data_IF_348744343193
#
_entry.id   IF_348744343193
#
_cell.length_a   1.000
_cell.length_b   1.000
_cell.length_c   1.000
_cell.angle_alpha   90.00
_cell.angle_beta   90.00
_cell.angle_gamma   90.00
#
_symmetry.space_group_name_H-M   'P 1'
#
loop_
_entity.id
_entity.type
_entity.pdbx_description
1 polymer ?
#
# COMPACT_ATOMS: atom_id res chain seq x y z
N UNK A 1 -2.94 21.69 10.64
CA UNK A 1 -2.76 20.15 10.84
C UNK A 1 -2.51 18.97 10.43
N UNK A 2 -1.52 18.70 9.53
CA UNK A 2 -1.43 17.34 8.69
C UNK A 2 -2.21 15.86 9.13
N UNK A 3 -3.27 15.69 8.75
CA UNK A 3 -3.30 14.03 9.33
C UNK A 3 -3.55 13.37 7.55
N UNK A 4 -2.81 12.29 7.70
CA UNK A 4 -2.09 11.35 7.26
C UNK A 4 -3.38 10.00 7.30
N UNK A 5 -4.21 9.40 6.46
CA UNK A 5 -4.75 8.32 6.66
C UNK A 5 -4.79 7.63 5.41
N UNK A 6 -4.29 6.12 6.14
CA UNK A 6 -4.43 4.95 5.09
C UNK A 6 -5.60 4.59 4.84
N UNK A 7 -5.59 4.06 3.35
CA UNK A 7 -6.71 2.92 3.06
C UNK A 7 -6.03 2.16 2.48
N UNK A 8 -5.73 0.89 3.40
CA UNK A 8 -4.81 -0.35 2.69
C UNK A 8 -5.63 -1.84 2.29
N UNK A 9 -5.43 -2.45 1.80
CA UNK A 9 -6.03 -4.40 1.78
C UNK A 9 -5.44 -4.50 0.37
N UNK A 10 -5.77 -5.89 0.18
CA UNK A 10 -5.32 -6.60 -0.64
C UNK A 10 -5.65 -6.13 -2.34
N UNK A 11 -5.48 -6.84 -3.59
CA UNK A 11 -5.83 -6.35 -4.32
C UNK A 11 -7.11 -6.93 -4.91
N UNK A 12 -7.80 -6.00 -5.68
CA UNK A 12 -8.90 -5.96 -6.44
C UNK A 12 -10.46 -6.25 -4.82
N UNK A 13 -10.30 -5.30 -3.87
CA UNK A 13 -10.35 -5.24 -2.73
C UNK A 13 -11.36 -3.98 -2.51
N UNK A 14 -11.37 -2.93 -3.64
CA UNK A 14 -12.31 -1.77 -3.59
C UNK A 14 -11.78 -0.45 -3.46
N UNK A 15 -10.21 -0.59 -3.15
CA UNK A 15 -9.79 0.48 -2.59
C UNK A 15 -9.89 1.69 -3.79
N UNK A 16 -9.05 1.74 -5.49
CA UNK A 16 -9.41 2.45 -5.85
C UNK A 16 -11.08 3.18 -5.91
N UNK A 17 -12.41 2.49 -5.41
CA UNK A 17 -13.60 3.24 -5.66
C UNK A 17 -13.68 4.33 -4.83
N UNK A 18 -13.06 4.04 -3.78
CA UNK A 18 -12.64 4.46 -2.30
C UNK A 18 -12.04 5.69 -2.69
N UNK A 19 -10.82 6.00 -3.33
CA UNK A 19 -10.28 6.86 -3.18
C UNK A 19 -10.68 7.74 -4.02
N UNK A 20 -11.23 7.21 -5.21
CA UNK A 20 -11.82 8.47 -6.37
C UNK A 20 -13.02 8.92 -5.71
N UNK A 21 -13.63 8.47 -4.98
CA UNK A 21 -15.03 8.79 -4.09
C UNK A 21 -14.53 10.12 -3.33
N UNK A 22 -13.51 9.95 -2.30
CA UNK A 22 -12.47 10.51 -1.76
C UNK A 22 -12.16 11.87 -2.46
N UNK A 23 -11.36 11.85 -4.02
CA UNK A 23 -11.19 13.01 -4.65
C UNK A 23 -12.40 14.20 -4.74
N UNK A 24 -13.24 13.00 -5.50
CA UNK A 24 -14.53 13.63 -5.86
C UNK A 24 -15.22 14.35 -4.86
N UNK A 25 -15.11 14.24 -2.96
CA UNK A 25 -15.11 15.11 -2.05
C UNK A 25 -14.24 16.20 -2.10
N UNK A 26 -13.02 16.22 -2.25
CA UNK A 26 -12.18 17.61 -2.79
C UNK A 26 -10.93 17.05 -1.67
N UNK A 27 -10.84 16.06 -1.19
CA UNK A 27 -9.88 15.69 -0.68
C UNK A 27 -8.54 15.19 -1.02
N UNK A 28 -7.10 15.27 -0.31
CA UNK A 28 -5.94 15.21 -1.00
C UNK A 28 -5.87 13.59 -0.67
N UNK A 29 -5.86 13.33 -2.55
CA UNK A 29 -5.75 11.74 -2.28
C UNK A 29 -3.81 11.27 -2.52
N UNK A 30 -3.60 10.54 -2.61
CA UNK A 30 -2.10 9.76 -3.08
C UNK A 30 -2.44 8.39 -3.77
N UNK A 31 -2.31 8.27 -4.64
CA UNK A 31 -2.98 7.01 -5.43
C UNK A 31 -1.87 5.95 -5.07
N UNK A 32 -2.30 4.58 -5.53
CA UNK A 32 -1.37 3.64 -5.92
C UNK A 32 -0.30 3.91 -7.07
N UNK A 33 0.81 3.26 -6.40
CA UNK A 33 1.99 3.94 -6.68
C UNK A 33 2.32 2.40 -7.77
N UNK A 34 2.57 1.37 -6.88
CA UNK A 34 2.86 0.04 -7.67
C UNK A 34 2.61 -0.09 -9.36
N UNK A 35 1.53 0.02 -9.81
CA UNK A 35 1.45 -0.08 -11.69
C UNK A 35 2.09 0.76 -11.93
N UNK A 36 2.20 2.53 -11.57
CA UNK A 36 2.90 2.86 -12.58
C UNK A 36 4.83 2.68 -12.66
N UNK A 37 4.87 2.05 -11.48
CA UNK A 37 6.84 1.41 -11.00
C UNK A 37 6.36 -0.28 -12.09
N UNK A 38 5.71 -0.55 -12.23
CA UNK A 38 5.88 -1.82 -13.19
C UNK A 38 5.57 -1.32 -14.67
N UNK A 39 4.84 -0.65 -14.92
CA UNK A 39 5.21 0.07 -15.88
C UNK A 39 6.20 0.32 -16.57
N UNK A 40 6.62 1.50 -15.68
CA UNK A 40 8.38 2.04 -16.26
C UNK A 40 9.25 0.59 -15.82
N UNK A 41 9.18 -0.16 -14.79
CA UNK A 41 10.18 -0.96 -14.91
C UNK A 41 10.42 -2.46 -16.17
N UNK A 42 9.10 -2.71 -16.47
CA UNK A 42 8.79 -3.19 -17.55
C UNK A 42 8.90 -4.84 -16.62
N UNK A 43 8.58 -4.83 -15.63
CA UNK A 43 8.56 -6.24 -14.43
C UNK A 43 7.11 -7.02 -14.40
N UNK A 44 7.08 -7.96 -14.87
CA UNK A 44 6.10 -9.27 -15.41
C UNK A 44 5.46 -10.06 -13.58
N UNK A 45 6.66 -9.87 -13.00
CA UNK A 45 6.56 -10.28 -11.36
C UNK A 45 6.85 -8.97 -10.26
N UNK A 46 6.48 -8.10 -10.41
CA UNK A 46 6.84 -6.64 -9.45
C UNK A 46 7.23 -7.61 -7.91
N UNK A 47 5.99 -8.28 -7.37
CA UNK A 47 6.36 -7.69 -5.72
C UNK A 47 7.25 -9.14 -5.86
N UNK A 48 7.83 -10.10 -6.19
CA UNK A 48 9.01 -10.83 -6.01
C UNK A 48 10.62 -10.13 -6.25
N UNK A 49 10.48 -9.12 -6.57
CA UNK A 49 11.73 -8.14 -7.06
C UNK A 49 11.73 -7.37 -5.91
N UNK A 50 13.52 -7.11 -4.96
CA UNK A 50 13.67 -6.47 -4.21
C UNK A 50 13.78 -4.69 -4.68
N UNK A 51 13.97 -4.60 -6.11
CA UNK A 51 14.45 -3.26 -6.38
C UNK A 51 13.15 -2.68 -6.68
N UNK A 52 11.95 -3.03 -7.35
CA UNK A 52 10.70 -3.00 -7.21
C UNK A 52 10.05 -2.32 -6.00
N UNK A 53 10.14 -2.95 -4.81
CA UNK A 53 9.82 -3.17 -3.61
C UNK A 53 10.80 -1.39 -3.06
N UNK A 54 12.01 -1.68 -2.88
CA UNK A 54 12.69 0.18 -3.37
C UNK A 54 12.24 0.77 -3.69
N UNK A 55 11.91 1.19 -4.74
CA UNK A 55 11.44 2.11 -5.55
C UNK A 55 9.85 2.58 -5.07
N UNK A 56 8.94 1.45 -5.16
CA UNK A 56 7.76 1.81 -4.20
C UNK A 56 8.17 2.60 -3.02
N UNK A 57 9.01 1.78 -2.19
CA UNK A 57 9.03 2.15 -0.88
C UNK A 57 9.30 3.95 -0.84
N UNK A 58 10.53 4.58 -2.00
CA UNK A 58 10.91 5.92 -1.66
C UNK A 58 9.96 6.54 -2.55
N UNK A 59 9.07 6.30 -3.20
CA UNK A 59 7.81 6.93 -3.61
C UNK A 59 6.81 7.40 -2.73
N UNK A 60 6.31 6.46 -2.38
CA UNK A 60 5.26 6.52 -1.05
C UNK A 60 6.21 7.39 0.21
N UNK A 61 7.22 7.35 0.51
CA UNK A 61 8.19 8.17 1.57
C UNK A 61 8.16 9.41 0.99
N UNK A 62 8.28 9.46 -0.26
CA UNK A 62 8.30 11.14 -0.57
C UNK A 62 6.61 11.63 -0.62
N UNK A 63 5.55 10.53 -0.95
CA UNK A 63 3.88 11.01 -0.74
C UNK A 63 3.69 11.46 0.65
N UNK A 64 4.57 10.83 1.58
CA UNK A 64 4.45 11.21 3.01
C UNK A 64 4.45 12.66 2.95
N UNK A 65 5.76 12.94 2.69
CA UNK A 65 6.24 14.23 2.60
C UNK A 65 5.34 15.57 2.21
N UNK A 66 4.57 15.30 0.83
CA UNK A 66 4.60 15.83 0.25
C UNK A 66 2.93 16.23 0.71
N UNK A 67 2.42 15.63 2.39
CA UNK A 67 1.10 15.96 2.82
C UNK A 67 0.39 17.26 2.62
N UNK A 68 -0.30 17.58 2.64
CA UNK A 68 -1.01 19.03 2.03
C UNK A 68 -1.55 19.40 3.99
N UNK A 69 -1.74 20.74 4.34
CA UNK A 69 -2.41 21.08 5.18
C UNK A 69 -3.78 20.28 5.05
N UNK A 70 -4.22 19.69 6.47
CA UNK A 70 -5.81 18.99 6.03
C UNK A 70 -5.39 17.61 6.42
N UNK A 71 -6.54 17.00 5.42
CA UNK A 71 -6.54 15.06 5.92
C UNK A 71 -6.07 15.06 4.26
N UNK A 72 -5.11 13.93 4.62
CA UNK A 72 -4.73 13.12 3.06
C UNK A 72 -4.75 11.89 3.16
N UNK A 73 -5.28 11.23 2.32
CA UNK A 73 -5.79 10.10 1.90
C UNK A 73 -4.32 9.11 0.88
N UNK A 74 -4.45 8.19 1.44
CA UNK A 74 -3.26 7.36 0.76
C UNK A 74 -3.66 6.27 0.35
N UNK A 75 -3.60 5.78 -1.16
CA UNK A 75 -4.17 4.49 -1.21
C UNK A 75 -2.36 3.52 -1.21
N UNK A 76 -2.44 2.50 -0.13
CA UNK A 76 -1.39 1.99 0.64
C UNK A 76 -0.46 3.13 1.26
N UNK A 77 0.43 2.60 1.86
CA UNK A 77 1.33 3.27 2.55
C UNK A 77 2.74 2.49 2.75
N UNK A 78 4.52 2.85 2.95
CA UNK A 78 5.75 2.59 3.49
C UNK A 78 5.44 1.04 4.50
N UNK A 79 3.94 1.31 5.24
CA UNK A 79 4.09 -0.63 5.72
C UNK A 79 3.92 -1.70 4.92
N UNK A 80 2.89 -1.18 3.90
CA UNK A 80 2.67 -2.30 2.81
C UNK A 80 4.04 -2.82 2.22
N UNK A 81 5.14 -2.16 1.94
CA UNK A 81 5.95 -2.82 1.55
C UNK A 81 6.58 -3.79 2.48
N UNK A 82 6.92 -3.67 3.57
CA UNK A 82 7.08 -4.48 5.12
C UNK A 82 5.96 -5.96 4.62
N UNK A 83 5.11 -5.75 4.86
CA UNK A 83 3.69 -6.66 4.66
C UNK A 83 4.59 -7.85 3.01
N UNK A 84 4.39 -7.33 2.39
CA UNK A 84 5.27 -7.47 0.75
C UNK A 84 6.39 -8.23 0.94
N UNK A 85 7.42 -7.66 1.14
CA UNK A 85 8.69 -8.27 2.13
C UNK A 85 8.38 -9.48 2.51
N UNK A 86 8.25 -9.49 3.79
CA UNK A 86 7.58 -10.75 4.47
C UNK A 86 6.82 -12.14 3.70
N UNK A 87 6.05 -11.77 3.14
CA UNK A 87 5.20 -12.55 2.15
C UNK A 87 5.94 -13.18 1.19
N UNK A 88 7.31 -12.48 0.68
CA UNK A 88 8.02 -13.14 -0.41
C UNK A 88 9.38 -13.88 0.27
N UNK A 89 9.30 -13.45 1.14
CA UNK A 89 10.81 -13.93 2.26
C UNK A 89 11.77 -13.34 2.47
N UNK A 90 11.52 -11.90 1.58
CA UNK A 90 12.52 -11.06 1.88
C UNK A 90 13.26 -10.36 3.24
N UNK A 91 14.20 -9.98 3.25
CA UNK A 91 14.46 -9.76 4.63
C UNK A 91 14.74 -8.10 4.57
N UNK A 92 13.84 -7.41 5.33
CA UNK A 92 13.11 -6.50 5.21
C UNK A 92 14.10 -5.00 5.97
N UNK A 93 15.00 -4.50 5.03
CA UNK A 93 16.09 -3.52 4.80
C UNK A 93 15.73 -2.50 6.93
N UNK A 94 16.82 -2.43 7.45
CA UNK A 94 16.22 -1.48 8.63
C UNK A 94 16.44 0.03 8.54
N UNK A 95 16.76 0.63 7.19
CA UNK A 95 16.32 1.65 7.17
C UNK A 95 14.81 1.87 6.81
N UNK A 96 14.18 1.05 6.55
CA UNK A 96 13.12 0.79 5.96
C UNK A 96 12.18 0.87 7.39
N UNK A 97 12.47 -0.04 8.08
CA UNK A 97 11.91 -0.07 9.60
C UNK A 97 12.10 1.33 10.39
N UNK A 98 13.26 1.97 10.19
CA UNK A 98 13.63 3.27 10.57
C UNK A 98 12.68 4.56 10.04
N UNK A 99 12.23 4.88 8.54
CA UNK A 99 11.57 5.49 8.49
C UNK A 99 9.97 5.25 8.82
N UNK A 100 9.70 3.97 8.79
CA UNK A 100 8.28 4.14 9.04
C UNK A 100 7.81 4.18 10.45
N UNK A 101 9.19 4.33 11.65
CA UNK A 101 8.71 4.73 13.07
C UNK A 101 8.94 5.84 13.10
N UNK A 102 9.62 7.11 12.23
CA UNK A 102 9.96 8.26 12.05
C UNK A 102 8.93 8.99 11.05
N UNK A 103 8.17 8.57 10.25
CA UNK A 103 7.48 8.81 9.61
C UNK A 103 5.47 8.00 9.63
N UNK A 104 5.43 8.49 10.75
CA UNK A 104 3.96 8.44 11.44
C UNK A 104 2.51 8.52 10.91
N UNK A 105 2.21 7.92 9.94
CA UNK A 105 0.59 7.87 9.61
C UNK A 105 -0.07 8.26 11.02
N UNK A 106 -1.78 8.63 10.79
CA UNK A 106 -2.71 8.66 11.63
C UNK A 106 -3.24 7.02 11.94
N UNK A 107 -2.96 7.07 13.30
CA UNK A 107 -3.35 6.22 13.93
C UNK A 107 -4.43 4.91 13.61
N UNK A 108 -5.72 5.64 12.87
CA UNK A 108 -6.57 4.94 12.47
C UNK A 108 -6.04 4.42 10.90
N UNK A 109 -6.32 3.52 10.64
CA UNK A 109 -5.77 2.89 9.47
C UNK A 109 -7.48 1.97 8.95
N UNK A 110 -7.80 2.31 7.55
CA UNK A 110 -8.57 1.10 6.94
C UNK A 110 -8.05 0.49 5.72
N UNK A 111 -8.53 -0.61 6.64
CA UNK A 111 -8.13 -2.67 5.27
C UNK A 111 -9.62 -2.54 5.25
N UNK A 112 -9.48 -2.69 3.45
CA UNK A 112 -10.34 -3.11 2.77
C UNK A 112 -10.45 -4.80 2.52
N UNK A 113 -11.11 -5.50 3.18
CA UNK A 113 -11.58 -7.24 2.97
C UNK A 113 -11.56 -7.48 1.90
N UNK A 114 -11.03 -8.79 1.23
CA UNK A 114 -10.76 -9.30 0.12
C UNK A 114 -12.28 -10.10 -0.04
N UNK A 115 -12.65 -9.78 -1.22
CA UNK A 115 -14.00 -9.47 -1.21
C UNK A 115 -14.46 -10.57 -3.28
N UNK A 116 -14.92 -11.97 -2.78
CA UNK A 116 -14.82 -12.76 -3.99
C UNK A 116 -15.82 -12.15 -5.13
N UNK A 117 -16.79 -11.73 -4.78
CA UNK A 117 -17.94 -11.16 -6.08
C UNK A 117 -17.29 -10.54 -6.91
N UNK A 118 -16.27 -9.28 -6.45
CA UNK A 118 -15.54 -8.19 -7.07
C UNK A 118 -14.34 -8.79 -7.48
N UNK A 119 -13.48 -9.86 -7.47
CA UNK A 119 -12.30 -10.49 -7.97
C UNK A 119 -12.11 -10.46 -8.72
N UNK A 120 -11.37 -9.74 -9.52
CA UNK A 120 -11.22 -10.14 -11.32
C UNK A 120 -9.73 -10.28 -11.65
N UNK A 121 -9.20 -11.17 -12.20
CA UNK A 121 -7.78 -11.42 -12.40
C UNK A 121 -7.60 -10.26 -13.67
N UNK A 122 -6.46 -9.57 -14.26
CA UNK A 122 -6.27 -8.63 -14.91
C UNK A 122 -4.83 -9.10 -15.55
N UNK A 123 -4.25 -9.14 -17.12
CA UNK A 123 -2.71 -8.90 -17.15
C UNK A 123 -1.64 -8.54 -16.36
N UNK A 124 -2.52 -7.31 -15.40
CA UNK A 124 -0.80 -6.88 -14.44
C UNK A 124 -1.35 -7.65 -12.83
N UNK A 125 -2.31 -8.02 -13.17
CA UNK A 125 -2.45 -8.81 -11.44
C UNK A 125 -2.75 -10.46 -11.82
N UNK A 126 -1.65 -10.90 -11.43
CA UNK A 126 -1.53 -12.53 -11.36
C UNK A 126 -1.97 -13.30 -9.95
N UNK A 127 -2.30 -12.63 -9.10
CA UNK A 127 -2.77 -13.42 -7.60
C UNK A 127 -4.13 -13.92 -7.26
N UNK A 128 -4.24 -15.11 -7.15
CA UNK A 128 -5.09 -15.64 -6.97
C UNK A 128 -5.94 -14.97 -5.83
N UNK A 129 -7.22 -15.37 -5.65
CA UNK A 129 -8.07 -14.97 -4.81
C UNK A 129 -7.65 -15.57 -3.41
N UNK A 130 -6.97 -16.48 -3.05
CA UNK A 130 -6.09 -17.09 -1.60
C UNK A 130 -4.67 -16.40 -1.66
N UNK A 131 -3.98 -15.90 -2.75
CA UNK A 131 -2.83 -14.85 -2.35
C UNK A 131 -3.58 -13.75 -1.97
N UNK A 132 -4.70 -13.21 -2.66
CA UNK A 132 -5.00 -11.94 -1.25
C UNK A 132 -5.79 -12.00 0.02
N UNK A 133 -5.95 -13.06 0.08
CA UNK A 133 -6.66 -13.72 1.52
C UNK A 133 -5.25 -13.72 2.23
N UNK A 134 -3.78 -13.65 2.09
CA UNK A 134 -2.79 -14.12 2.43
C UNK A 134 -2.00 -12.46 3.06
N UNK A 135 -2.01 -11.96 1.65
CA UNK A 135 -1.89 -10.41 1.74
C UNK A 135 -2.68 -9.90 2.76
N UNK A 136 -4.22 -9.60 2.93
CA UNK A 136 -4.84 -8.97 3.88
C UNK A 136 -4.06 -9.17 5.16
N UNK A 137 -3.74 -10.78 5.73
CA UNK A 137 -3.79 -10.93 7.08
C UNK A 137 -1.91 -10.56 6.92
N UNK A 138 -1.20 -10.29 6.19
CA UNK A 138 -0.07 -10.06 6.23
C UNK A 138 -0.17 -8.47 6.52
N UNK A 139 -0.83 -7.70 5.07
CA UNK A 139 -0.93 -6.28 5.80
C UNK A 139 -1.54 -6.24 7.13
N UNK A 140 -2.49 -6.55 7.70
CA UNK A 140 -3.15 -6.43 9.22
C UNK A 140 -2.04 -7.23 10.31
N UNK A 141 -1.59 -7.96 10.02
CA UNK A 141 -0.26 -8.27 11.48
C UNK A 141 0.63 -7.22 11.37
N UNK A 142 1.48 -6.68 9.66
CA UNK A 142 2.00 -5.53 9.78
C UNK A 142 2.13 -4.04 10.47
N UNK A 143 0.33 -4.17 10.44
CA UNK A 143 -0.35 -2.72 11.06
C UNK A 143 -0.26 -2.89 12.24
N UNK A 144 -0.61 -4.09 13.23
CA UNK A 144 -1.08 -4.43 14.46
C UNK A 144 0.54 -4.35 15.16
N UNK A 145 1.75 -4.84 14.43
CA UNK A 145 3.61 -5.26 14.97
C UNK A 145 3.36 -3.58 15.39
N UNK A 146 3.55 -2.73 14.01
CA UNK A 146 3.46 -0.94 14.27
C UNK A 146 2.60 -0.30 15.00
N UNK A 147 1.65 -0.73 15.75
CA UNK A 147 0.69 -0.31 16.83
C UNK A 147 -0.13 0.87 16.13
N UNK A 148 -0.61 0.23 14.95
CA UNK A 148 -1.95 0.89 14.35
C UNK A 148 -3.09 0.07 14.87
#
# INVERSE_FOLDING_TARGET
MIKRIIITGGPCSGKTSIIDGLKDEGYKCFNEISREVIQKMNIKTSYKNIDFEETVFKKRKRDFLNAKIGVNFYDRSMLDNLAYLKINNHEIPTKFKIDCENHRYHPTVFITTPWEDIYTLDDERLESFKDSMQIFEALKQVYIEANY
#
